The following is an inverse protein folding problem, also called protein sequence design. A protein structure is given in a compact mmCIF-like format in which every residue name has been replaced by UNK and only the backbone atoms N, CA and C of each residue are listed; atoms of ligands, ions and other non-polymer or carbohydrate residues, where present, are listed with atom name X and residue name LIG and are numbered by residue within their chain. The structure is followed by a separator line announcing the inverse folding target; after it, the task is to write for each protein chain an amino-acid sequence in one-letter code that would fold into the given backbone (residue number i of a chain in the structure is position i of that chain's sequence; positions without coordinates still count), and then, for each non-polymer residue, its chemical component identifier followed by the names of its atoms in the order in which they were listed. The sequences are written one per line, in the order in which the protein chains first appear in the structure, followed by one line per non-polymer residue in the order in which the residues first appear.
data_IF_358716260319
#
_entry.id   IF_358716260319
#
_cell.length_a   1.000
_cell.length_b   1.000
_cell.length_c   1.000
_cell.angle_alpha   90.00
_cell.angle_beta   90.00
_cell.angle_gamma   90.00
#
_symmetry.space_group_name_H-M   'P 1'
#
loop_
_entity.id
_entity.type
_entity.pdbx_description
1 polymer ?
#
# COMPACT_ATOMS: atom_id res chain seq x y z
N UNK A 1 5.40 0.21 -4.76
CA UNK A 1 3.88 -0.04 -5.25
C UNK A 1 3.31 -1.14 -4.51
N UNK A 2 1.68 -1.00 -4.60
CA UNK A 2 0.98 -2.35 -4.21
C UNK A 2 0.18 -2.38 -5.39
N UNK A 3 -0.23 -3.31 -6.01
CA UNK A 3 -1.36 -3.46 -7.01
C UNK A 3 -1.57 -4.78 -6.39
N UNK A 4 -3.58 -4.99 -6.95
CA UNK A 4 -4.38 -6.08 -6.53
C UNK A 4 -4.99 -6.11 -7.43
N UNK A 5 -5.48 -7.39 -7.67
CA UNK A 5 -6.82 -7.99 -8.52
C UNK A 5 -7.66 -7.38 -8.07
N UNK A 6 -8.54 -6.14 -8.87
CA UNK A 6 -9.44 -5.48 -8.62
C UNK A 6 -9.33 -4.81 -7.34
N UNK A 7 -10.48 -4.18 -6.32
CA UNK A 7 -10.39 -3.26 -4.98
C UNK A 7 -10.55 -4.29 -4.00
N UNK A 8 -8.76 -3.87 -3.28
CA UNK A 8 -8.82 -4.47 -2.04
C UNK A 8 -9.90 -4.20 -0.98
N UNK A 9 -10.15 -4.72 -0.43
CA UNK A 9 -11.28 -4.68 0.68
C UNK A 9 -10.59 -3.24 1.96
N UNK A 10 -11.89 -3.21 2.84
CA UNK A 10 -11.76 -1.96 3.53
C UNK A 10 -10.19 -1.74 4.32
N UNK A 11 -9.76 -3.18 4.93
CA UNK A 11 -8.67 -3.02 5.76
C UNK A 11 -7.77 -3.01 5.35
N UNK A 12 -7.51 -3.40 3.96
CA UNK A 12 -6.31 -3.28 3.53
C UNK A 12 -5.89 -1.63 2.83
N UNK A 13 -7.30 -0.88 2.41
CA UNK A 13 -6.83 0.18 2.05
C UNK A 13 -6.54 1.27 3.12
N UNK A 14 -7.26 0.79 3.99
CA UNK A 14 -6.94 1.59 5.00
C UNK A 14 -5.56 1.83 6.03
N UNK A 15 -5.11 0.43 5.82
CA UNK A 15 -3.75 0.25 6.15
C UNK A 15 -2.74 0.99 4.84
N UNK A 16 -2.84 0.63 4.11
CA UNK A 16 -2.48 1.55 2.71
C UNK A 16 -2.51 3.11 3.17
N UNK A 17 -3.33 3.87 3.18
CA UNK A 17 -3.66 5.47 3.69
C UNK A 17 -2.91 5.66 4.85
N UNK A 18 -2.96 4.56 6.11
CA UNK A 18 -2.14 4.96 7.08
C UNK A 18 -0.62 5.03 7.23
N UNK A 19 -0.11 4.50 6.04
CA UNK A 19 0.98 4.58 5.97
C UNK A 19 1.62 5.45 4.73
N UNK A 20 0.44 6.61 4.27
CA UNK A 20 0.71 7.66 3.27
C UNK A 20 0.84 6.87 1.94
N UNK A 21 0.68 5.60 1.52
CA UNK A 21 -0.06 5.31 0.11
C UNK A 21 -1.21 6.02 -0.11
N UNK A 22 -1.11 6.11 -1.17
CA UNK A 22 -2.14 7.18 -2.58
C UNK A 22 -2.72 6.28 -3.66
N UNK A 23 -3.48 6.21 -3.99
CA UNK A 23 -4.46 5.50 -4.82
C UNK A 23 -3.88 6.44 -6.30
N UNK A 24 -3.04 5.63 -7.07
CA UNK A 24 -2.79 6.56 -8.56
C UNK A 24 -3.67 5.49 -9.52
N UNK A 25 -4.60 6.33 -10.05
CA UNK A 25 -6.14 5.80 -10.72
C UNK A 25 -4.97 5.47 -12.58
N UNK A 26 -3.93 6.34 -12.50
CA UNK A 26 -3.12 6.23 -13.95
C UNK A 26 -2.19 4.99 -13.94
N UNK A 27 -2.14 4.40 -12.88
CA UNK A 27 -1.08 3.53 -12.63
C UNK A 27 -2.24 1.92 -12.20
N UNK A 28 -3.13 2.42 -11.72
CA UNK A 28 -3.34 1.40 -10.91
C UNK A 28 -3.10 0.83 -9.66
N UNK A 29 -2.53 1.01 -8.87
CA UNK A 29 -1.88 0.44 -7.91
C UNK A 29 -1.76 2.10 -6.74
N UNK A 30 -1.14 1.56 -5.58
CA UNK A 30 -1.34 2.22 -4.34
C UNK A 30 0.23 2.87 -4.13
N UNK A 31 0.65 4.22 -4.46
CA UNK A 31 1.91 4.64 -4.44
C UNK A 31 2.46 5.55 -3.42
N UNK A 32 3.56 6.03 -3.27
CA UNK A 32 3.93 6.86 -2.51
C UNK A 32 5.22 6.84 -3.20
N UNK A 33 6.08 8.48 -2.51
CA UNK A 33 7.33 8.75 -3.36
C UNK A 33 8.52 7.92 -2.84
N UNK A 34 9.29 7.59 -3.66
CA UNK A 34 10.40 6.80 -3.25
C UNK A 34 11.37 7.51 -2.09
N UNK A 35 11.53 6.80 -0.90
CA UNK A 35 12.40 7.44 -0.12
C UNK A 35 12.87 6.03 0.97
N UNK A 36 13.70 6.42 1.67
CA UNK A 36 14.08 4.78 3.01
C UNK A 36 12.87 4.81 3.66
N UNK A 37 12.21 5.88 3.82
CA UNK A 37 11.12 5.22 5.03
C UNK A 37 9.96 4.39 3.81
N UNK A 38 10.04 4.84 3.26
CA UNK A 38 8.55 4.36 2.09
C UNK A 38 9.01 2.88 1.84
N UNK A 39 10.23 2.75 1.77
CA UNK A 39 11.13 1.20 1.81
C UNK A 39 10.52 0.12 3.33
N UNK A 40 10.82 0.88 4.11
CA UNK A 40 10.42 0.52 5.83
C UNK A 40 9.16 0.39 5.39
N UNK A 41 8.08 0.85 5.60
CA UNK A 41 6.66 1.06 5.30
C UNK A 41 6.43 0.07 4.28
N UNK A 42 6.69 0.07 3.27
CA UNK A 42 6.58 -0.95 2.55
C UNK A 42 6.43 -2.42 2.65
N UNK A 43 8.01 -2.54 3.53
CA UNK A 43 8.67 -4.18 4.50
C UNK A 43 7.13 -4.47 5.28
N UNK A 44 6.70 -3.26 6.18
CA UNK A 44 5.81 -3.32 7.55
C UNK A 44 4.66 -4.20 6.79
N UNK A 45 3.92 -3.50 5.70
CA UNK A 45 2.80 -3.53 5.24
C UNK A 45 2.67 -4.51 4.65
N UNK A 46 3.68 -5.59 3.63
CA UNK A 46 3.74 -6.70 3.51
C UNK A 46 3.60 -7.56 4.32
N UNK A 47 4.69 -7.82 5.71
CA UNK A 47 4.09 -8.09 6.67
C UNK A 47 2.65 -8.36 7.57
N UNK A 48 2.31 -7.27 7.77
CA UNK A 48 0.82 -7.10 8.11
C UNK A 48 -0.15 -7.46 7.32
N UNK A 49 -0.03 -7.96 5.79
CA UNK A 49 -1.09 -8.48 4.90
C UNK A 49 -0.61 -9.84 4.50
N UNK A 50 0.45 -10.28 5.09
CA UNK A 50 0.69 -11.97 5.30
C UNK A 50 -0.28 -12.78 6.38
N UNK A 51 -0.14 -12.11 7.79
CA UNK A 51 -0.96 -12.25 8.79
C UNK A 51 -2.31 -11.92 8.69
N UNK A 52 -3.05 -11.30 7.86
CA UNK A 52 -4.52 -11.03 7.31
C UNK A 52 -4.65 -12.01 6.62
#
# INVERSE_FOLDING_TARGET
MFIFKGKPDEQTRTLLKKNAFKWSPSKGAWIRQITGNAQSAARRIIKELKVL
#
